data_IF_716035994702
#
_entry.id   IF_716035994702
#
_cell.length_a   1.000
_cell.length_b   1.000
_cell.length_c   1.000
_cell.angle_alpha   90.00
_cell.angle_beta   90.00
_cell.angle_gamma   90.00
#
_symmetry.space_group_name_H-M   'P 1'
#
loop_
_entity.id
_entity.type
_entity.pdbx_description
1 polymer ?
#
# COMPACT_ATOMS: atom_id res chain seq x y z
N UNK A 1 -7.92 -14.02 7.92
CA UNK A 1 -7.62 -13.42 6.88
C UNK A 1 -6.37 -13.28 6.26
N UNK A 2 -6.43 -13.58 4.88
CA UNK A 2 -5.24 -13.67 3.81
C UNK A 2 -4.40 -12.24 4.30
N UNK A 3 -3.28 -12.00 4.25
CA UNK A 3 -1.71 -10.72 4.67
C UNK A 3 -1.75 -10.64 3.34
N UNK A 4 -1.37 -9.71 2.62
CA UNK A 4 -0.40 -9.52 1.92
C UNK A 4 0.80 -8.05 2.23
N UNK A 5 1.47 -8.62 2.21
CA UNK A 5 2.96 -7.61 2.52
C UNK A 5 3.38 -7.26 1.08
N UNK A 6 3.86 -6.00 1.22
CA UNK A 6 4.61 -5.16 0.20
C UNK A 6 5.98 -4.71 1.16
N UNK A 7 7.28 -5.20 0.79
CA UNK A 7 8.08 -4.16 1.04
C UNK A 7 8.61 -3.49 0.01
N UNK A 8 9.31 -2.19 0.99
CA UNK A 8 9.62 -0.74 0.07
C UNK A 8 11.17 -1.31 -0.61
N UNK A 9 11.26 -0.94 -1.50
CA UNK A 9 12.33 -0.77 -2.12
C UNK A 9 13.36 0.11 -1.28
N UNK A 10 15.32 -0.32 -1.00
CA UNK A 10 15.61 -0.17 0.07
C UNK A 10 16.12 1.66 -0.46
N UNK A 11 16.31 2.09 -1.60
CA UNK A 11 16.11 3.57 -2.21
C UNK A 11 14.87 4.45 -2.27
N UNK A 12 13.64 3.71 -1.63
CA UNK A 12 12.96 4.46 -1.40
C UNK A 12 12.81 5.76 -0.39
N UNK A 13 12.83 6.67 -0.85
CA UNK A 13 13.04 8.00 0.25
C UNK A 13 11.28 8.62 -0.03
N UNK A 14 10.34 8.76 0.90
CA UNK A 14 9.50 9.74 0.75
C UNK A 14 10.06 11.12 1.23
N UNK A 15 9.28 11.92 0.84
CA UNK A 15 10.10 13.73 1.09
C UNK A 15 8.67 14.02 1.56
N UNK A 16 8.93 14.78 2.73
CA UNK A 16 7.82 15.79 3.29
C UNK A 16 6.53 16.58 2.05
N UNK A 17 5.80 16.34 2.94
CA UNK A 17 4.45 16.66 2.16
C UNK A 17 4.21 16.28 0.57
N UNK A 18 4.94 15.02 0.32
CA UNK A 18 4.89 13.71 -0.52
C UNK A 18 4.15 12.89 -0.28
N UNK A 19 3.39 12.19 -1.69
CA UNK A 19 2.52 10.94 -1.22
C UNK A 19 3.20 9.62 -2.47
N UNK A 20 3.38 8.49 -2.01
CA UNK A 20 3.51 7.74 -3.07
C UNK A 20 2.54 6.54 -3.06
N UNK A 21 2.19 6.18 -3.91
CA UNK A 21 1.15 4.95 -4.10
C UNK A 21 1.70 3.62 -4.54
N UNK A 22 1.23 2.40 -4.20
CA UNK A 22 1.45 1.43 -4.38
C UNK A 22 0.44 0.39 -5.27
N UNK A 23 0.52 0.19 -6.46
CA UNK A 23 -0.31 -0.11 -7.42
C UNK A 23 0.27 -1.44 -7.49
N UNK A 24 -0.97 -2.49 -7.69
CA UNK A 24 -1.04 -4.00 -8.33
C UNK A 24 -1.09 -4.10 -9.43
N UNK A 25 -1.92 -3.26 -10.03
CA UNK A 25 -2.36 -3.40 -11.60
C UNK A 25 -2.53 -2.02 -12.46
N UNK A 26 -1.09 -1.28 -13.05
CA UNK A 26 -0.87 0.12 -13.07
C UNK A 26 -1.29 0.12 -14.76
N UNK A 27 -2.65 1.23 -15.26
CA UNK A 27 -2.64 1.70 -15.95
C UNK A 27 -1.38 2.59 -16.57
N UNK A 28 -0.60 1.89 -17.65
CA UNK A 28 0.48 2.30 -18.19
C UNK A 28 0.23 4.06 -18.46
N UNK A 29 -0.96 4.53 -18.71
CA UNK A 29 -1.21 5.80 -19.25
C UNK A 29 -1.66 6.84 -18.08
N UNK A 30 -1.79 6.23 -16.54
CA UNK A 30 -2.23 7.27 -15.33
C UNK A 30 -0.73 6.89 -14.46
N UNK A 31 0.08 5.72 -14.50
CA UNK A 31 1.44 5.48 -13.72
C UNK A 31 1.85 7.16 -13.80
N UNK A 32 2.33 7.58 -12.44
CA UNK A 32 4.05 8.61 -12.57
C UNK A 32 4.94 7.62 -12.10
N UNK A 33 6.63 8.49 -12.08
CA UNK A 33 7.45 8.10 -11.94
C UNK A 33 7.46 7.80 -10.68
N UNK A 34 6.90 7.81 -9.61
CA UNK A 34 6.77 8.12 -8.35
C UNK A 34 5.74 7.04 -7.75
N UNK A 35 5.30 6.29 -8.55
CA UNK A 35 4.29 4.89 -8.67
C UNK A 35 5.48 3.89 -7.50
N UNK A 36 5.16 3.20 -6.97
CA UNK A 36 5.46 1.59 -6.72
C UNK A 36 4.46 0.83 -6.91
N UNK A 37 5.36 -0.31 -8.08
CA UNK A 37 4.44 -1.64 -8.32
C UNK A 37 4.76 -2.90 -7.45
N UNK A 38 3.30 -3.33 -6.96
CA UNK A 38 3.60 -4.74 -6.20
C UNK A 38 3.30 -5.95 -7.46
N UNK A 39 4.49 -6.24 -8.06
CA UNK A 39 4.13 -7.11 -9.13
C UNK A 39 3.92 -8.45 -9.18
N UNK A 40 4.19 -8.94 -7.66
CA UNK A 40 3.78 -10.11 -7.21
C UNK A 40 2.57 -10.26 -6.55
N UNK A 41 2.01 -8.80 -6.57
CA UNK A 41 0.51 -8.89 -5.86
C UNK A 41 -0.66 -8.80 -7.12
N UNK A 42 -1.47 -9.75 -7.58
CA UNK A 42 -2.79 -9.19 -8.69
C UNK A 42 -3.65 -8.25 -7.96
N UNK A 43 -4.24 -8.01 -6.78
CA UNK A 43 -4.71 -6.77 -6.34
C UNK A 43 -4.55 -6.73 -4.56
N UNK A 44 -4.59 -5.76 -4.45
CA UNK A 44 -4.53 -5.90 -2.55
C UNK A 44 -6.16 -6.13 -1.98
N UNK A 45 -6.49 -6.95 -2.58
CA UNK A 45 -8.29 -7.07 -1.97
C UNK A 45 -8.99 -5.97 -1.96
N UNK A 46 -10.01 -5.40 -2.23
CA UNK A 46 -11.53 -4.62 -2.10
C UNK A 46 -12.44 -4.67 -1.00
N UNK A 47 -12.05 -5.71 -0.36
CA UNK A 47 -13.17 -6.15 0.42
C UNK A 47 -13.97 -5.10 1.42
N UNK A 48 -14.90 -5.57 1.96
CA UNK A 48 -15.81 -4.69 2.62
C UNK A 48 -15.07 -3.99 4.18
N UNK A 49 -14.26 -5.38 4.76
CA UNK A 49 -13.61 -4.47 5.65
C UNK A 49 -11.70 -4.77 5.48
N UNK A 50 -11.36 -4.08 5.59
CA UNK A 50 -9.45 -4.35 5.94
C UNK A 50 -8.75 -3.40 7.03
N UNK A 51 -7.78 -3.33 7.22
CA UNK A 51 -6.55 -3.20 7.40
C UNK A 51 -5.59 -3.20 6.85
N UNK A 52 -5.15 -1.71 7.00
CA UNK A 52 -3.58 -1.40 6.40
C UNK A 52 -2.25 -1.13 7.32
N UNK A 53 -1.38 -1.23 7.84
CA UNK A 53 -0.27 -0.84 8.40
C UNK A 53 0.90 -1.02 7.98
N UNK A 54 1.42 0.39 8.30
CA UNK A 54 2.88 0.88 7.66
C UNK A 54 3.91 0.35 8.98
N UNK A 55 5.02 -0.44 8.38
CA UNK A 55 5.66 -0.97 9.40
C UNK A 55 7.39 -0.86 9.18
N UNK A 56 7.87 -0.41 10.08
CA UNK A 56 9.17 0.37 9.95
C UNK A 56 10.21 -0.62 9.41
N UNK A 57 11.39 -0.30 9.48
CA UNK A 57 12.64 -1.69 9.51
C UNK A 57 12.91 -2.16 10.91
N UNK A 58 12.46 -1.62 11.95
CA UNK A 58 12.31 -2.28 13.06
C UNK A 58 11.54 -3.49 13.51
N UNK A 59 10.33 -3.76 12.72
CA UNK A 59 8.90 -4.13 12.62
C UNK A 59 8.13 -3.37 13.49
N UNK A 60 8.13 -2.39 13.77
CA UNK A 60 7.46 -1.18 14.22
C UNK A 60 6.29 -0.70 13.44
N UNK A 61 4.82 -1.01 14.05
CA UNK A 61 3.76 0.14 13.24
C UNK A 61 4.07 1.25 13.64
N UNK A 62 4.05 2.07 12.65
CA UNK A 62 4.01 3.79 12.38
C UNK A 62 3.11 4.34 11.81
N UNK A 63 1.96 3.86 11.22
CA UNK A 63 0.84 4.09 10.97
C UNK A 63 -0.03 2.99 10.70
N UNK A 64 -1.60 3.21 10.41
CA UNK A 64 -2.42 2.02 9.80
C UNK A 64 -4.02 2.84 10.19
N UNK A 65 -4.33 2.09 8.47
CA UNK A 65 -5.86 2.59 8.53
C UNK A 65 -6.91 1.68 8.16
N UNK A 66 -7.89 1.63 8.70
CA UNK A 66 -9.15 0.72 9.02
C UNK A 66 -9.95 1.34 8.26
N UNK A 67 -10.59 0.29 7.29
CA UNK A 67 -11.75 0.61 6.39
C UNK A 67 -12.80 -0.20 6.95
N UNK A 68 -13.80 0.04 7.32
CA UNK A 68 -15.21 -1.21 7.70
C UNK A 68 -16.31 -0.59 7.25
N UNK A 69 -16.78 -1.37 5.78
CA UNK A 69 -18.30 -1.19 5.62
C UNK A 69 -19.44 -1.40 6.89
N UNK A 70 -20.28 -0.29 7.15
CA UNK A 70 -21.45 -0.41 7.66
C UNK A 70 -22.30 -0.35 7.23
N UNK A 71 -23.42 -1.85 7.12
CA UNK A 71 -24.65 -1.70 6.40
C UNK A 71 -25.77 -1.25 7.58
N UNK A 72 -26.51 0.33 7.38
CA UNK A 72 -27.02 0.58 7.77
C UNK A 72 -29.02 0.43 7.27
#
# INVERSE_FOLDING_TARGET
GETLTYTFPDNCLLRPNHSIKILTKPNESERKSTDLIASSLSSWHTGLNFITTLINAEGKDRASLTKKTIFS
#
